data_IF_286103227372
#
_entry.id   IF_286103227372
#
_cell.length_a   1.000
_cell.length_b   1.000
_cell.length_c   1.000
_cell.angle_alpha   90.00
_cell.angle_beta   90.00
_cell.angle_gamma   90.00
#
_symmetry.space_group_name_H-M   'P 1'
#
loop_
_entity.id
_entity.type
_entity.pdbx_description
1 polymer ?
#
# COMPACT_ATOMS: atom_id res chain seq x y z
N UNK A 1 -13.59 4.35 50.30
CA UNK A 1 -13.67 5.35 49.36
C UNK A 1 -11.85 5.33 48.30
N UNK A 2 -12.16 5.02 47.25
CA UNK A 2 -10.86 4.69 46.79
C UNK A 2 -11.67 5.19 45.12
N UNK A 3 -11.48 6.59 44.48
CA UNK A 3 -11.44 7.16 43.34
C UNK A 3 -10.76 5.89 41.83
N UNK A 4 -11.45 5.04 41.36
CA UNK A 4 -10.79 4.39 40.51
C UNK A 4 -10.39 5.48 39.29
N UNK A 5 -9.23 5.93 38.53
CA UNK A 5 -9.34 6.73 37.96
C UNK A 5 -9.32 5.67 36.37
N UNK A 6 -10.43 5.85 35.48
CA UNK A 6 -10.46 4.50 34.68
C UNK A 6 -9.94 6.46 33.61
N UNK A 7 -8.29 5.44 33.16
CA UNK A 7 -7.45 6.32 32.45
C UNK A 7 -8.23 5.80 30.85
N UNK A 8 -9.25 6.42 30.70
CA UNK A 8 -9.85 6.38 29.11
C UNK A 8 -8.82 6.85 27.79
N UNK A 9 -8.20 5.61 27.82
CA UNK A 9 -7.54 5.63 26.50
C UNK A 9 -7.84 5.78 25.36
N UNK A 10 -8.04 7.52 24.68
CA UNK A 10 -9.09 7.73 24.15
C UNK A 10 -7.79 7.15 22.82
N UNK A 11 -8.39 6.37 21.92
CA UNK A 11 -7.51 5.84 20.94
C UNK A 11 -8.20 7.07 20.00
N UNK A 12 -7.39 7.62 19.37
CA UNK A 12 -7.49 8.62 18.45
C UNK A 12 -7.30 7.91 16.98
N UNK A 13 -8.64 6.99 16.89
CA UNK A 13 -8.53 7.03 15.38
C UNK A 13 -8.68 8.17 14.65
N UNK A 14 -8.02 9.30 14.48
CA UNK A 14 -8.19 9.98 13.94
C UNK A 14 -8.39 9.74 11.89
N UNK A 15 -9.33 10.28 11.55
CA UNK A 15 -9.89 9.87 9.78
C UNK A 15 -8.38 10.50 8.97
N UNK A 16 -8.16 9.22 8.26
CA UNK A 16 -7.06 9.96 7.29
C UNK A 16 -6.95 11.19 6.86
N UNK A 17 -6.08 12.24 7.24
CA UNK A 17 -6.10 13.64 6.74
C UNK A 17 -5.47 13.64 5.14
N UNK A 18 -6.20 13.34 4.28
CA UNK A 18 -6.14 13.82 2.85
C UNK A 18 -7.74 14.31 2.79
N UNK A 19 -8.13 15.60 3.14
CA UNK A 19 -8.94 16.22 3.43
C UNK A 19 -10.42 15.51 4.19
N UNK A 20 -11.10 16.22 4.98
CA UNK A 20 -12.41 16.27 4.95
C UNK A 20 -13.67 16.77 4.38
N UNK A 21 -13.68 15.67 3.23
CA UNK A 21 -15.09 15.63 2.33
C UNK A 21 -15.44 14.33 1.70
N UNK A 22 -15.98 13.77 2.98
CA UNK A 22 -17.31 12.96 3.18
C UNK A 22 -17.06 12.24 3.70
N UNK A 23 -17.40 12.10 5.02
CA UNK A 23 -17.65 11.22 6.26
C UNK A 23 -19.18 10.57 5.82
N UNK A 24 -19.45 10.66 4.70
CA UNK A 24 -20.69 10.01 4.22
C UNK A 24 -20.12 8.79 2.90
N UNK A 25 -18.82 8.48 2.36
CA UNK A 25 -18.67 7.72 1.56
C UNK A 25 -17.71 6.23 1.78
N UNK A 26 -17.57 5.90 2.44
CA UNK A 26 -17.32 4.61 3.36
C UNK A 26 -17.16 4.31 4.61
N UNK A 27 -18.82 3.94 5.20
CA UNK A 27 -18.88 3.91 6.41
C UNK A 27 -18.89 2.60 6.82
N UNK A 28 -18.38 1.43 5.56
CA UNK A 28 -18.73 0.02 6.24
C UNK A 28 -17.09 -0.65 6.17
N UNK A 29 -16.96 -1.04 7.69
CA UNK A 29 -15.67 -1.85 8.31
C UNK A 29 -16.50 -3.01 7.94
N UNK A 30 -17.71 -3.73 7.67
CA UNK A 30 -18.07 -4.90 7.46
C UNK A 30 -17.73 -5.61 6.99
N UNK A 31 -18.21 -7.30 7.00
CA UNK A 31 -17.69 -8.43 6.23
C UNK A 31 -18.22 -8.51 5.02
N UNK A 32 -19.08 -7.61 4.37
CA UNK A 32 -19.33 -6.89 2.92
C UNK A 32 -18.22 -6.78 2.68
N UNK A 33 -16.92 -6.26 2.83
CA UNK A 33 -15.80 -5.87 2.29
C UNK A 33 -15.12 -6.63 1.63
N UNK A 34 -15.01 -8.05 2.21
CA UNK A 34 -14.59 -9.30 1.63
C UNK A 34 -14.66 -9.22 0.06
N UNK A 35 -15.91 -9.15 -0.52
CA UNK A 35 -15.88 -8.92 -2.44
C UNK A 35 -14.70 -8.15 -2.89
N UNK A 36 -13.75 -7.25 -2.24
CA UNK A 36 -13.01 -6.33 -3.46
C UNK A 36 -11.17 -7.36 -3.29
N UNK A 37 -11.77 -8.10 -2.03
CA UNK A 37 -10.12 -9.34 -2.25
C UNK A 37 -10.59 -10.30 -2.92
N UNK A 38 -12.21 -10.75 -2.92
CA UNK A 38 -12.89 -11.96 -3.73
C UNK A 38 -12.51 -11.51 -5.62
N UNK A 39 -12.36 -10.18 -5.53
CA UNK A 39 -12.23 -9.48 -6.94
C UNK A 39 -10.98 -9.56 -7.36
N UNK A 40 -10.28 -9.06 -6.34
CA UNK A 40 -8.51 -8.85 -6.52
C UNK A 40 -7.88 -9.94 -6.90
N UNK A 41 -8.33 -10.75 -6.23
CA UNK A 41 -7.78 -12.28 -5.89
C UNK A 41 -8.45 -13.60 -6.59
N UNK A 42 -9.07 -13.51 -7.93
CA UNK A 42 -10.27 -14.35 -8.30
C UNK A 42 -9.22 -16.15 -8.62
N UNK A 43 -8.14 -15.87 -8.10
CA UNK A 43 -7.33 -17.30 -7.72
C UNK A 43 -7.64 -18.10 -6.22
N UNK A 44 -7.82 -17.19 -5.55
CA UNK A 44 -7.58 -17.26 -3.93
C UNK A 44 -9.12 -17.35 -3.67
N UNK A 45 -9.29 -18.64 -2.95
CA UNK A 45 -10.80 -18.92 -1.94
C UNK A 45 -10.88 -18.22 -1.30
N UNK A 46 -11.93 -17.46 -0.90
CA UNK A 46 -12.55 -17.12 0.84
C UNK A 46 -13.67 -17.54 1.14
N UNK A 47 -13.35 -18.25 2.13
CA UNK A 47 -14.81 -18.93 2.66
C UNK A 47 -14.91 -18.00 4.10
N UNK A 48 -16.33 -18.21 4.17
CA UNK A 48 -16.82 -17.18 5.44
C UNK A 48 -17.72 -17.67 6.29
N UNK A 49 -17.25 -18.25 7.84
CA UNK A 49 -18.27 -18.74 8.70
C UNK A 49 -18.18 -17.86 9.83
N UNK A 50 -19.25 -17.51 11.00
CA UNK A 50 -19.57 -17.20 11.69
C UNK A 50 -19.19 -17.91 13.62
N UNK A 51 -18.15 -17.30 14.21
CA UNK A 51 -17.72 -17.71 15.47
C UNK A 51 -18.55 -17.05 16.28
N UNK A 52 -19.68 -18.04 16.89
CA UNK A 52 -20.88 -17.30 17.79
C UNK A 52 -19.96 -17.53 18.98
N UNK A 53 -18.78 -18.03 19.80
CA UNK A 53 -17.67 -18.11 21.06
C UNK A 53 -17.28 -16.43 20.58
N UNK A 54 -17.21 -16.35 19.88
CA UNK A 54 -16.06 -15.02 19.60
C UNK A 54 -17.02 -13.50 19.16
N UNK A 55 -18.38 -14.44 18.68
CA UNK A 55 -19.02 -13.29 18.04
C UNK A 55 -18.64 -12.70 16.77
N UNK A 56 -17.79 -13.31 16.43
CA UNK A 56 -16.95 -12.41 14.60
C UNK A 56 -17.26 -13.64 13.48
N UNK A 57 -16.54 -13.25 12.64
CA UNK A 57 -16.61 -14.05 11.03
C UNK A 57 -14.57 -14.36 11.12
N UNK A 58 -15.03 -15.69 10.87
CA UNK A 58 -13.76 -16.22 10.43
C UNK A 58 -13.94 -16.35 9.08
N UNK A 59 -12.50 -15.85 8.49
CA UNK A 59 -12.46 -15.83 6.69
C UNK A 59 -11.64 -17.16 6.81
N UNK A 60 -11.67 -18.43 6.17
CA UNK A 60 -10.57 -19.32 5.19
C UNK A 60 -10.15 -18.89 4.39
N UNK A 61 -8.79 -18.50 4.06
CA UNK A 61 -8.18 -17.83 3.54
C UNK A 61 -7.37 -19.13 2.40
N UNK A 62 -7.63 -19.79 1.26
CA UNK A 62 -6.86 -21.05 0.43
C UNK A 62 -6.20 -20.52 -0.62
N UNK A 63 -4.71 -20.28 -0.51
CA UNK A 63 -4.08 -19.68 -1.63
C UNK A 63 -3.37 -20.97 -2.21
N UNK A 64 -3.67 -21.05 -3.47
CA UNK A 64 -2.98 -22.24 -4.61
C UNK A 64 -1.75 -21.99 -4.87
N UNK A 65 -1.06 -23.43 -4.70
CA UNK A 65 0.17 -23.32 -4.90
C UNK A 65 0.93 -23.10 -5.78
N UNK A 66 0.24 -22.85 -7.21
CA UNK A 66 0.54 -21.92 -8.65
C UNK A 66 -0.22 -20.80 -8.89
N UNK A 67 -0.09 -19.88 -8.69
CA UNK A 67 -0.73 -18.48 -8.69
C UNK A 67 -1.64 -18.57 -9.74
N UNK A 68 -2.56 -18.44 -10.16
CA UNK A 68 -3.83 -17.84 -11.43
C UNK A 68 -4.09 -19.36 -11.27
N UNK A 69 -4.05 -20.73 -10.79
CA UNK A 69 -4.47 -21.78 -11.06
C UNK A 69 -5.24 -22.18 -9.68
N UNK A 70 -6.81 -21.78 -9.38
CA UNK A 70 -7.62 -22.39 -8.38
C UNK A 70 -7.37 -24.11 -8.35
N UNK A 71 -7.39 -24.55 -9.34
CA UNK A 71 -7.26 -26.14 -8.92
C UNK A 71 -6.19 -26.78 -8.52
N UNK A 72 -4.67 -25.76 -8.18
CA UNK A 72 -4.06 -26.18 -7.78
C UNK A 72 -3.87 -26.60 -6.40
N UNK A 73 -3.35 -27.80 -5.48
CA UNK A 73 -3.17 -27.84 -4.06
C UNK A 73 -3.35 -26.59 -3.52
N UNK A 74 -3.72 -25.99 -2.72
CA UNK A 74 -3.81 -24.64 -1.49
C UNK A 74 -3.53 -24.88 -0.35
N UNK A 75 -2.49 -23.61 0.35
CA UNK A 75 -2.74 -23.75 1.49
C UNK A 75 -3.60 -22.98 2.15
N UNK A 76 -4.43 -23.40 3.35
CA UNK A 76 -5.70 -22.82 4.04
C UNK A 76 -5.21 -21.74 5.07
N UNK A 77 -5.03 -20.56 5.50
CA UNK A 77 -5.04 -19.83 7.04
C UNK A 77 -6.43 -19.21 7.15
N UNK A 78 -6.90 -19.30 8.52
CA UNK A 78 -7.66 -18.82 8.96
C UNK A 78 -7.32 -17.70 9.53
N UNK A 79 -8.15 -16.06 9.69
CA UNK A 79 -8.42 -15.20 9.85
C UNK A 79 -9.89 -14.76 10.80
N UNK A 80 -9.67 -13.98 11.55
CA UNK A 80 -10.96 -13.07 11.94
C UNK A 80 -11.17 -12.01 11.32
N UNK A 81 -11.93 -11.34 10.96
CA UNK A 81 -12.51 -10.41 10.55
C UNK A 81 -12.21 -9.50 11.23
N UNK A 82 -11.24 -8.36 12.00
CA UNK A 82 -11.52 -7.60 12.52
C UNK A 82 -11.20 -5.96 12.06
N UNK A 83 -12.07 -5.07 12.48
CA UNK A 83 -11.72 -3.87 12.09
C UNK A 83 -11.28 -3.33 10.55
N UNK A 84 -12.12 -3.71 9.40
CA UNK A 84 -11.95 -4.24 8.04
C UNK A 84 -10.68 -4.59 7.89
N UNK A 85 -9.60 -5.77 8.59
CA UNK A 85 -8.41 -6.58 8.48
C UNK A 85 -8.71 -7.66 8.41
N UNK A 86 -7.39 -8.34 8.29
CA UNK A 86 -7.20 -9.96 8.27
C UNK A 86 -6.40 -10.63 9.99
N UNK A 87 -7.30 -10.56 10.75
CA UNK A 87 -6.29 -11.10 12.41
C UNK A 87 -6.02 -12.11 12.49
N UNK A 88 -4.75 -13.11 12.81
CA UNK A 88 -4.69 -14.54 13.40
C UNK A 88 -5.57 -13.89 14.51
N UNK A 89 -6.08 -15.17 15.39
CA UNK A 89 -6.61 -15.33 16.56
C UNK A 89 -6.46 -14.67 18.09
N UNK A 90 -4.62 -14.81 17.47
CA UNK A 90 -4.11 -14.66 19.18
C UNK A 90 -3.50 -12.81 19.04
N UNK A 91 -3.86 -12.48 17.61
CA UNK A 91 -3.70 -10.51 17.25
C UNK A 91 -5.18 -10.11 17.68
N UNK A 92 -6.34 -10.99 17.89
CA UNK A 92 -7.32 -9.99 18.17
C UNK A 92 -7.45 -8.96 19.35
N UNK A 93 -6.62 -9.15 20.44
CA UNK A 93 -6.57 -8.48 21.35
C UNK A 93 -5.86 -7.07 20.98
N UNK A 94 -5.10 -7.38 19.99
CA UNK A 94 -4.39 -6.20 19.29
C UNK A 94 -4.97 -5.43 18.58
N UNK A 95 -6.10 -5.99 17.73
CA UNK A 95 -6.98 -5.47 16.92
C UNK A 95 -6.64 -3.54 16.39
N UNK A 96 -6.96 -3.06 17.58
CA UNK A 96 -6.59 -1.32 17.81
C UNK A 96 -5.61 -0.94 17.34
N UNK A 97 -4.48 -1.44 16.94
CA UNK A 97 -2.77 -1.08 16.83
C UNK A 97 -2.66 -1.20 15.27
N UNK A 98 -3.76 -2.04 14.62
CA UNK A 98 -3.72 -2.12 13.27
C UNK A 98 -4.44 -1.11 12.60
N UNK A 99 -3.75 -0.81 10.99
CA UNK A 99 -5.02 -0.20 10.02
C UNK A 99 -5.89 -1.01 9.76
N UNK A 100 -7.07 -0.69 9.17
CA UNK A 100 -7.76 -1.17 7.63
C UNK A 100 -7.23 -1.32 6.77
N UNK A 101 -7.34 -2.74 6.11
CA UNK A 101 -6.51 -2.77 4.69
C UNK A 101 -7.15 -2.01 4.03
N UNK A 102 -8.46 -1.54 3.83
CA UNK A 102 -8.76 -0.93 2.60
C UNK A 102 -9.24 0.48 3.56
N UNK A 103 -8.72 1.30 2.70
CA UNK A 103 -8.48 3.02 2.84
C UNK A 103 -9.20 3.64 1.63
N UNK A 104 -9.53 5.01 1.94
CA UNK A 104 -9.79 5.92 0.79
C UNK A 104 -8.49 6.01 0.31
N UNK A 105 -8.21 5.82 -1.11
CA UNK A 105 -6.98 6.14 -1.68
C UNK A 105 -7.59 7.75 -3.08
N UNK A 106 -6.68 8.73 -2.44
CA UNK A 106 -7.18 10.00 -3.27
C UNK A 106 -6.87 9.80 -4.85
N UNK A 107 -7.77 10.07 -5.55
CA UNK A 107 -7.64 9.96 -7.07
C UNK A 107 -7.04 11.39 -7.63
N UNK A 108 -7.24 12.48 -7.09
CA UNK A 108 -6.41 13.50 -6.96
C UNK A 108 -5.30 13.88 -6.21
N UNK A 109 -4.41 14.74 -6.59
CA UNK A 109 -3.59 15.25 -5.58
C UNK A 109 -3.57 16.49 -5.02
N UNK A 110 -4.11 16.98 -3.65
CA UNK A 110 -4.15 18.29 -2.91
C UNK A 110 -3.41 18.88 -3.39
N UNK A 111 -3.48 20.26 -3.65
CA UNK A 111 -2.22 21.32 -3.83
C UNK A 111 -1.70 21.63 -2.11
N UNK A 112 -0.28 21.37 -2.07
CA UNK A 112 0.10 21.91 -0.67
C UNK A 112 -0.43 23.23 -0.11
N UNK A 113 -0.46 23.88 -1.39
CA UNK A 113 -0.40 25.34 -0.91
C UNK A 113 -2.20 25.65 -0.18
N UNK A 114 -2.92 24.42 0.14
CA UNK A 114 -4.63 24.48 -0.01
C UNK A 114 -4.29 23.91 1.39
N UNK A 115 -3.34 23.58 2.27
CA UNK A 115 -3.54 23.01 3.80
C UNK A 115 -4.09 23.92 4.43
N UNK A 116 -4.80 23.64 5.15
CA UNK A 116 -4.88 24.12 6.90
C UNK A 116 -3.54 24.16 7.60
N UNK A 117 -3.48 24.72 8.89
CA UNK A 117 -2.66 24.88 9.81
C UNK A 117 -2.87 23.76 10.59
N UNK A 118 -4.20 23.09 10.85
CA UNK A 118 -4.67 21.80 11.49
C UNK A 118 -4.22 20.74 10.70
N UNK A 119 -4.27 20.51 9.49
CA UNK A 119 -3.41 19.75 8.25
C UNK A 119 -2.36 19.28 8.31
N UNK A 120 -1.43 20.76 8.59
CA UNK A 120 0.26 20.92 8.43
C UNK A 120 0.59 20.14 9.86
N UNK A 121 -0.09 20.14 10.98
CA UNK A 121 0.24 19.96 11.99
C UNK A 121 -0.04 18.66 12.16
N UNK A 122 -1.33 17.97 11.93
CA UNK A 122 -1.45 16.31 11.62
C UNK A 122 -0.38 15.72 10.41
N UNK A 123 -0.10 16.29 9.77
CA UNK A 123 1.09 16.12 8.88
C UNK A 123 2.53 15.33 9.81
N UNK A 124 2.64 16.79 10.31
CA UNK A 124 3.95 16.82 11.31
C UNK A 124 3.95 15.82 12.37
N UNK A 125 2.71 15.32 13.17
CA UNK A 125 2.58 14.42 14.36
C UNK A 125 2.68 13.48 13.44
N UNK A 126 2.25 12.99 12.38
CA UNK A 126 1.96 11.40 11.56
C UNK A 126 3.72 11.13 11.03
N UNK A 127 4.65 11.91 10.53
CA UNK A 127 5.78 12.09 9.97
C UNK A 127 6.70 11.88 11.19
N UNK A 128 6.36 12.15 12.25
CA UNK A 128 7.13 12.36 13.85
C UNK A 128 8.08 10.66 13.91
N UNK A 129 8.96 10.75 14.08
CA UNK A 129 10.00 9.30 14.17
C UNK A 129 9.56 8.54 15.76
N UNK A 130 8.29 9.31 16.47
CA UNK A 130 7.61 8.54 17.46
C UNK A 130 6.19 8.25 16.85
N UNK A 131 5.57 8.94 16.03
CA UNK A 131 4.06 8.12 15.58
C UNK A 131 4.76 7.02 14.28
N UNK A 132 6.20 6.89 13.83
CA UNK A 132 6.77 6.35 12.77
C UNK A 132 6.75 4.67 13.44
N UNK A 133 7.43 5.01 14.73
CA UNK A 133 7.94 3.80 15.58
C UNK A 133 6.74 3.24 16.05
N UNK A 134 5.83 4.19 17.02
CA UNK A 134 4.98 3.25 17.89
C UNK A 134 3.50 3.20 17.38
N UNK A 135 3.67 4.22 15.95
CA UNK A 135 1.63 4.21 15.26
C UNK A 135 1.40 2.79 14.89
N UNK A 136 0.47 2.95 14.36
CA UNK A 136 -0.61 1.67 13.99
C UNK A 136 0.06 1.31 12.75
N UNK A 137 0.06 0.09 12.15
CA UNK A 137 0.44 -0.07 10.94
C UNK A 137 -0.59 -1.04 10.18
N UNK A 138 0.07 -1.72 9.13
CA UNK A 138 -0.99 -2.44 8.22
C UNK A 138 -0.65 -3.89 9.24
N UNK A 139 -1.71 -4.81 9.06
CA UNK A 139 -1.57 -6.06 9.41
C UNK A 139 -1.03 -6.82 8.20
N UNK A 140 -0.11 -7.25 8.40
CA UNK A 140 0.94 -7.94 7.28
C UNK A 140 -0.03 -9.49 7.25
N UNK A 141 -0.64 -9.83 7.99
CA UNK A 141 -0.83 -11.32 7.67
C UNK A 141 -1.58 -12.07 6.75
N UNK A 142 -2.78 -11.19 6.03
CA UNK A 142 -3.38 -11.62 5.18
C UNK A 142 -2.07 -11.74 3.77
N UNK A 143 -1.40 -10.47 3.52
CA UNK A 143 -0.25 -10.42 2.72
C UNK A 143 0.86 -11.49 2.81
N UNK A 144 1.40 -11.83 4.04
CA UNK A 144 2.19 -13.17 4.56
C UNK A 144 1.47 -15.14 4.17
N UNK A 145 0.17 -14.61 4.16
CA UNK A 145 -0.42 -15.99 3.62
C UNK A 145 -0.61 -15.97 1.67
N UNK A 146 -0.77 -14.86 1.71
CA UNK A 146 -1.40 -14.82 -0.35
C UNK A 146 0.11 -15.02 -0.81
N UNK A 147 0.91 -14.00 -0.30
CA UNK A 147 2.62 -14.40 -1.10
C UNK A 147 3.93 -15.51 -0.29
N UNK A 148 2.96 -16.21 0.73
CA UNK A 148 4.07 -16.57 1.88
C UNK A 148 5.35 -16.27 1.91
N UNK A 149 5.12 -15.44 2.63
CA UNK A 149 6.26 -14.35 3.18
C UNK A 149 6.11 -14.10 4.81
N UNK A 150 5.92 -15.15 5.23
CA UNK A 150 5.90 -15.32 6.77
C UNK A 150 7.85 -15.68 7.40
N UNK A 151 7.96 -15.95 6.33
CA UNK A 151 9.79 -16.34 6.48
C UNK A 151 10.51 -15.73 4.85
N UNK A 152 11.49 -15.27 4.87
CA UNK A 152 11.94 -14.83 3.75
C UNK A 152 12.53 -15.87 2.92
N UNK A 153 13.06 -17.23 3.42
CA UNK A 153 13.23 -18.59 2.71
C UNK A 153 11.76 -19.38 1.82
N UNK A 154 10.76 -18.88 2.36
CA UNK A 154 9.56 -19.55 1.15
C UNK A 154 8.97 -18.27 0.64
N UNK A 155 9.35 -17.27 1.16
CA UNK A 155 8.91 -15.92 0.01
C UNK A 155 10.13 -16.33 -1.49
N UNK A 156 11.39 -15.95 -0.86
CA UNK A 156 12.14 -15.84 -2.06
C UNK A 156 12.41 -17.84 -3.51
N UNK A 157 11.58 -18.39 -3.23
CA UNK A 157 11.47 -19.16 -4.12
C UNK A 157 10.06 -18.79 -4.86
N UNK A 158 9.48 -17.57 -4.76
CA UNK A 158 8.32 -17.03 -5.25
C UNK A 158 8.95 -15.68 -6.49
N UNK A 159 10.17 -15.44 -5.58
CA UNK A 159 10.79 -14.12 -6.37
C UNK A 159 11.74 -14.50 -7.49
N UNK A 160 11.18 -13.79 -8.92
CA UNK A 160 11.62 -14.13 -10.06
C UNK A 160 12.46 -12.94 -10.85
N UNK A 161 13.30 -13.17 -11.19
CA UNK A 161 13.83 -11.79 -11.72
C UNK A 161 12.94 -11.79 -13.30
N UNK A 162 12.96 -10.26 -13.64
CA UNK A 162 12.17 -9.91 -15.20
C UNK A 162 13.10 -8.51 -15.20
N UNK A 163 12.41 -8.18 -16.98
CA UNK A 163 12.57 -6.93 -17.18
C UNK A 163 11.43 -6.18 -16.75
N UNK A 164 10.92 -4.77 -16.47
CA UNK A 164 10.13 -3.55 -17.03
C UNK A 164 10.86 -2.78 -17.03
N UNK A 165 10.25 -2.16 -18.07
CA UNK A 165 10.72 -0.65 -18.74
C UNK A 165 12.15 -0.58 -18.87
N UNK A 166 12.40 -2.47 -19.50
CA UNK A 166 13.78 -2.30 -19.95
C UNK A 166 15.13 -2.35 -18.87
N UNK A 167 14.43 -1.89 -17.51
CA UNK A 167 15.15 -2.59 -16.52
C UNK A 167 14.87 -3.85 -15.66
N UNK A 168 16.42 -4.34 -15.18
CA UNK A 168 16.31 -6.06 -14.79
C UNK A 168 15.90 -5.47 -13.26
N UNK A 169 14.87 -6.35 -12.77
CA UNK A 169 14.52 -6.15 -10.88
C UNK A 169 13.57 -7.96 -11.10
N UNK A 170 13.39 -8.11 -9.56
CA UNK A 170 13.30 -8.74 -8.97
C UNK A 170 12.07 -8.96 -8.51
N UNK A 171 10.96 -9.73 -8.49
CA UNK A 171 9.39 -9.55 -8.20
C UNK A 171 8.68 -10.91 -8.08
N UNK A 172 7.90 -10.49 -7.32
CA UNK A 172 6.96 -11.57 -6.62
C UNK A 172 6.07 -12.42 -7.92
N UNK A 173 6.01 -13.49 -7.92
CA UNK A 173 5.59 -14.17 -9.65
C UNK A 173 4.08 -13.93 -9.95
N UNK A 174 3.19 -13.42 -8.91
CA UNK A 174 2.04 -13.18 -8.82
C UNK A 174 1.80 -11.47 -9.48
N UNK A 175 3.06 -10.75 -9.71
CA UNK A 175 3.10 -9.20 -10.12
C UNK A 175 3.55 -9.35 -11.36
N UNK A 176 3.95 -10.58 -12.40
CA UNK A 176 4.78 -10.70 -13.35
C UNK A 176 3.80 -10.04 -14.64
N UNK A 177 2.55 -10.87 -14.39
CA UNK A 177 1.67 -10.36 -15.38
C UNK A 177 1.08 -9.20 -15.25
N UNK A 178 0.05 -8.69 -14.28
CA UNK A 178 0.21 -6.98 -13.87
C UNK A 178 1.46 -6.20 -14.63
N UNK A 179 2.45 -6.57 -14.48
CA UNK A 179 3.54 -5.73 -14.96
C UNK A 179 4.02 -5.57 -16.18
N UNK A 180 3.52 -6.81 -17.23
CA UNK A 180 3.59 -6.87 -18.42
C UNK A 180 2.66 -5.96 -19.12
N UNK A 181 1.67 -5.99 -18.24
CA UNK A 181 0.13 -5.50 -18.94
C UNK A 181 0.91 -3.68 -18.67
N UNK A 182 1.40 -3.64 -18.06
CA UNK A 182 1.81 -2.17 -17.64
C UNK A 182 2.84 -1.57 -18.70
N UNK A 183 3.78 -2.32 -18.47
CA UNK A 183 5.10 -2.28 -19.24
C UNK A 183 4.41 -2.01 -20.84
N UNK A 184 3.52 -3.24 -21.52
CA UNK A 184 2.82 -3.22 -22.81
C UNK A 184 2.53 -1.51 -23.47
N UNK A 185 1.67 -0.94 -22.31
CA UNK A 185 0.58 0.04 -22.20
C UNK A 185 1.11 1.11 -22.32
N UNK A 186 2.53 1.48 -21.55
CA UNK A 186 3.69 2.46 -21.07
C UNK A 186 3.90 2.77 -22.58
N UNK A 187 4.49 1.96 -23.46
CA UNK A 187 5.48 1.44 -24.58
C UNK A 187 4.76 2.18 -25.57
N UNK A 188 3.00 1.30 -25.99
CA UNK A 188 2.28 1.31 -26.56
C UNK A 188 2.05 3.71 -26.67
N UNK A 189 1.73 3.83 -25.50
CA UNK A 189 1.28 4.99 -25.04
C UNK A 189 2.85 6.25 -25.80
N UNK A 190 3.96 5.94 -25.15
CA UNK A 190 5.10 6.24 -25.49
C UNK A 190 5.34 6.72 -26.94
N UNK A 191 5.21 5.72 -27.61
CA UNK A 191 4.86 6.14 -29.02
C UNK A 191 4.24 7.58 -29.97
N UNK A 192 3.05 8.11 -29.34
CA UNK A 192 2.66 9.41 -29.50
C UNK A 192 2.26 10.46 -28.11
N UNK A 193 2.95 10.17 -26.82
CA UNK A 193 3.22 10.96 -25.84
C UNK A 193 4.88 11.21 -25.64
N UNK A 194 5.38 12.38 -26.32
CA UNK A 194 6.77 12.63 -26.14
C UNK A 194 7.24 13.11 -24.58
N UNK A 195 5.49 12.99 -23.08
CA UNK A 195 6.57 13.75 -22.09
C UNK A 195 6.36 11.53 -21.60
N UNK A 196 5.84 10.56 -21.91
CA UNK A 196 5.85 9.56 -21.31
C UNK A 196 7.03 8.57 -22.13
N UNK A 197 7.49 9.52 -23.35
CA UNK A 197 9.03 9.04 -24.21
C UNK A 197 9.76 9.48 -23.84
N UNK A 198 9.92 11.07 -22.81
CA UNK A 198 10.88 11.96 -22.07
C UNK A 198 11.19 10.59 -20.60
N UNK A 199 10.05 10.15 -20.16
CA UNK A 199 10.29 9.39 -18.71
C UNK A 199 10.92 8.22 -18.94
N UNK A 200 10.64 7.92 -20.13
CA UNK A 200 11.53 6.22 -20.40
C UNK A 200 12.85 6.65 -20.52
N UNK A 201 12.91 7.75 -21.34
CA UNK A 201 14.49 7.62 -22.11
C UNK A 201 15.41 8.23 -20.54
N UNK A 202 14.83 9.22 -19.34
CA UNK A 202 15.15 9.26 -18.34
C UNK A 202 15.27 8.12 -17.20
N UNK A 203 14.77 7.05 -17.50
CA UNK A 203 14.65 5.73 -16.34
C UNK A 203 16.27 5.28 -16.41
N UNK A 204 16.58 5.17 -14.77
CA UNK A 204 17.82 4.62 -14.40
C UNK A 204 17.84 3.20 -13.79
N UNK A 205 16.48 3.07 -12.61
CA UNK A 205 16.37 1.93 -12.67
C UNK A 205 15.08 1.54 -12.00
N UNK A 206 14.08 0.17 -12.06
CA UNK A 206 13.06 -0.33 -11.35
C UNK A 206 13.46 -1.20 -10.33
N UNK A 207 13.54 -0.63 -9.12
CA UNK A 207 14.07 -1.63 -7.98
C UNK A 207 12.71 -1.91 -7.14
N UNK A 208 12.53 -3.45 -7.23
CA UNK A 208 11.54 -4.12 -6.29
C UNK A 208 11.72 -4.92 -4.98
N UNK A 209 12.77 -5.92 -5.23
CA UNK A 209 12.86 -6.98 -3.96
C UNK A 209 13.80 -6.25 -3.13
N UNK A 210 13.10 -6.51 -1.99
CA UNK A 210 14.26 -6.03 -0.84
C UNK A 210 13.94 -6.48 0.51
N UNK A 211 14.35 -7.84 1.10
CA UNK A 211 13.65 -8.08 2.45
C UNK A 211 13.99 -7.29 3.41
N UNK A 212 13.89 -6.16 3.88
CA UNK A 212 14.20 -4.89 4.81
C UNK A 212 12.93 -5.01 5.97
N UNK A 213 12.76 -4.05 7.23
CA UNK A 213 12.01 -3.79 7.63
C UNK A 213 12.05 -2.25 7.11
N UNK A 214 10.68 -1.57 7.24
CA UNK A 214 11.10 -0.13 6.61
C UNK A 214 11.28 1.04 7.64
N UNK A 215 12.70 1.43 7.18
CA UNK A 215 13.05 2.16 8.06
C UNK A 215 12.71 3.57 9.19
N UNK A 216 12.84 3.53 10.48
CA UNK A 216 12.36 4.69 11.67
C UNK A 216 11.46 3.37 12.04
N UNK A 217 10.84 2.02 11.66
CA UNK A 217 9.46 1.25 12.23
C UNK A 217 10.05 0.26 12.44
N UNK A 218 8.99 -0.59 13.28
CA UNK A 218 9.16 -1.94 13.25
C UNK A 218 8.59 -2.64 12.10
N UNK A 219 8.20 -2.21 10.77
CA UNK A 219 7.30 -2.68 9.72
C UNK A 219 7.41 -3.42 8.59
N UNK A 220 7.63 -4.68 8.09
CA UNK A 220 8.24 -5.05 7.19
C UNK A 220 7.96 -4.20 6.07
N UNK A 221 8.38 -3.97 4.86
CA UNK A 221 8.55 -3.22 3.81
C UNK A 221 7.29 -4.13 2.70
N UNK A 222 6.59 -3.17 1.78
CA UNK A 222 6.24 -4.25 0.69
C UNK A 222 7.32 -4.54 -0.54
N UNK A 223 8.06 -4.56 0.11
CA UNK A 223 9.48 -3.94 -0.74
C UNK A 223 9.88 -5.78 -0.80
N UNK A 224 9.76 -6.21 0.80
CA UNK A 224 10.15 -7.67 1.12
C UNK A 224 9.56 -8.68 0.48
N UNK A 225 7.95 -8.38 0.08
CA UNK A 225 7.54 -9.00 -0.67
C UNK A 225 7.62 -9.70 -1.75
N UNK A 226 8.45 -8.40 -2.36
CA UNK A 226 8.54 -8.33 -3.96
C UNK A 226 7.28 -8.06 -4.64
N UNK A 227 6.31 -7.09 -3.91
CA UNK A 227 5.20 -6.23 -4.55
C UNK A 227 5.07 -4.97 -4.49
N UNK A 228 6.07 -4.44 -4.45
CA UNK A 228 6.88 -2.93 -4.59
C UNK A 228 7.59 -2.78 -5.30
N UNK A 229 7.34 -1.13 -5.72
CA UNK A 229 8.59 -0.87 -7.48
C UNK A 229 8.70 0.18 -7.07
N UNK A 230 10.00 0.76 -6.69
CA UNK A 230 10.87 2.39 -6.66
C UNK A 230 11.00 2.34 -8.37
N UNK A 231 10.70 3.48 -8.80
CA UNK A 231 10.91 3.67 -10.41
C UNK A 231 11.95 5.23 -10.27
N UNK A 232 13.39 5.19 -10.56
CA UNK A 232 13.92 6.17 -10.29
C UNK A 232 14.62 6.42 -11.41
N UNK A 233 14.52 7.96 -11.74
CA UNK A 233 14.93 9.10 -12.69
C UNK A 233 16.58 8.59 -12.88
N UNK A 234 17.33 8.70 -14.15
CA UNK A 234 18.52 9.55 -14.32
C UNK A 234 18.82 10.63 -13.60
N UNK A 235 18.00 11.78 -13.67
CA UNK A 235 17.64 13.00 -12.89
C UNK A 235 16.68 13.50 -12.39
N UNK A 236 16.54 14.49 -11.43
CA UNK A 236 15.43 14.50 -11.08
C UNK A 236 15.18 16.31 -11.08
N UNK A 237 16.59 16.94 -12.03
CA UNK A 237 16.00 18.18 -12.34
C UNK A 237 16.14 18.94 -10.93
N UNK A 238 16.38 18.57 -9.96
CA UNK A 238 16.72 19.53 -8.98
C UNK A 238 15.31 19.08 -7.82
N UNK A 239 14.26 18.27 -8.58
CA UNK A 239 12.50 18.09 -7.70
C UNK A 239 12.88 17.53 -6.46
N UNK A 240 12.05 17.30 -5.75
CA UNK A 240 11.71 16.51 -5.01
C UNK A 240 11.38 15.01 -4.93
N UNK A 241 11.79 13.98 -4.98
CA UNK A 241 11.10 12.82 -4.94
C UNK A 241 10.53 12.40 -3.68
N UNK A 242 10.90 12.55 -2.53
CA UNK A 242 10.84 11.79 -0.84
C UNK A 242 10.82 12.56 0.00
N UNK A 243 9.37 12.31 0.51
CA UNK A 243 9.35 13.26 1.35
C UNK A 243 10.31 13.33 3.19
N UNK A 244 10.99 12.29 2.68
CA UNK A 244 11.79 12.53 4.11
C UNK A 244 13.49 12.98 3.49
N UNK A 245 13.79 13.52 2.63
CA UNK A 245 14.89 13.94 1.58
C UNK A 245 14.85 15.45 1.85
N UNK A 246 13.13 15.52 2.00
CA UNK A 246 13.07 16.82 1.79
C UNK A 246 12.85 18.25 2.58
N UNK A 247 12.32 16.98 3.92
CA UNK A 247 12.54 17.00 5.66
C UNK A 247 13.76 17.22 6.01
N UNK A 248 14.91 16.30 5.55
CA UNK A 248 16.28 16.94 5.69
C UNK A 248 16.53 18.32 5.01
N UNK A 249 16.16 18.81 3.69
CA UNK A 249 16.20 20.34 3.46
C UNK A 249 15.95 21.26 4.25
N UNK A 250 14.37 21.10 4.52
CA UNK A 250 13.05 22.04 4.56
C UNK A 250 12.62 21.28 5.79
N UNK A 251 13.00 21.19 7.38
CA UNK A 251 12.31 20.46 8.04
C UNK A 251 10.88 20.87 8.97
N UNK A 252 10.95 22.31 8.54
CA UNK A 252 9.77 22.64 8.81
C UNK A 252 8.31 22.58 7.94
N UNK A 253 8.22 22.76 6.58
CA UNK A 253 7.93 23.08 5.12
C UNK A 253 8.08 22.11 3.65
N UNK A 254 8.82 20.95 4.45
CA UNK A 254 8.81 19.93 3.11
C UNK A 254 7.22 19.45 2.85
N UNK A 255 6.21 19.06 3.41
CA UNK A 255 5.00 19.13 2.99
C UNK A 255 4.49 20.08 2.03
N UNK A 256 4.79 21.57 2.09
CA UNK A 256 4.49 22.37 1.62
C UNK A 256 5.37 22.70 -0.11
N UNK A 257 6.10 21.60 -0.42
CA UNK A 257 7.15 21.34 -1.87
C UNK A 257 5.75 21.38 -2.52
N UNK A 258 5.77 22.61 -3.67
CA UNK A 258 4.86 22.56 -4.63
C UNK A 258 4.53 20.89 -5.36
N UNK A 259 3.76 20.87 -5.92
CA UNK A 259 3.27 19.25 -6.98
C UNK A 259 4.56 19.28 -8.12
N UNK A 260 4.34 21.02 -8.82
CA UNK A 260 5.23 21.28 -10.07
C UNK A 260 7.00 21.06 -10.08
N UNK A 261 7.51 21.26 -8.14
CA UNK A 261 8.73 21.16 -7.57
C UNK A 261 8.95 19.83 -6.95
N UNK A 262 7.89 18.44 -7.26
CA UNK A 262 8.11 17.36 -6.88
C UNK A 262 8.51 16.56 -8.47
N UNK A 263 9.09 15.78 -7.98
CA UNK A 263 9.70 14.51 -9.33
C UNK A 263 8.45 13.64 -9.27
N UNK A 264 7.53 13.42 -10.19
CA UNK A 264 6.97 12.30 -10.55
C UNK A 264 6.66 11.68 -11.85
N UNK A 265 6.21 10.46 -12.07
CA UNK A 265 5.69 10.23 -13.48
C UNK A 265 4.78 10.82 -13.92
N UNK A 266 5.04 10.65 -15.14
CA UNK A 266 3.65 11.59 -15.94
C UNK A 266 2.22 10.95 -15.29
N UNK A 267 1.18 11.63 -15.62
CA UNK A 267 -0.25 11.11 -14.95
C UNK A 267 -1.00 9.96 -16.03
N UNK A 268 -0.29 9.94 -16.79
CA UNK A 268 -1.10 8.38 -18.03
C UNK A 268 -0.07 7.26 -17.22
N UNK A 269 1.07 7.56 -16.99
CA UNK A 269 1.58 6.68 -16.91
C UNK A 269 1.29 5.92 -15.24
N UNK A 270 1.21 6.61 -14.07
CA UNK A 270 0.37 6.65 -12.98
C UNK A 270 -0.90 6.05 -13.12
N UNK A 271 -1.75 6.51 -13.91
CA UNK A 271 -3.01 5.76 -14.07
C UNK A 271 -2.92 4.01 -15.19
N UNK A 272 -2.24 3.85 -15.35
CA UNK A 272 -1.74 2.25 -16.22
C UNK A 272 -1.54 1.85 -14.86
N UNK A 273 -0.50 1.66 -14.06
CA UNK A 273 -0.23 1.08 -12.75
C UNK A 273 -1.70 0.93 -12.21
N UNK A 274 -2.27 1.80 -12.02
CA UNK A 274 -3.60 1.66 -11.42
C UNK A 274 -4.69 1.00 -11.37
N UNK A 275 -4.75 1.16 -13.12
CA UNK A 275 -5.31 0.28 -13.58
C UNK A 275 -4.67 -1.11 -13.90
N UNK A 276 -3.84 -1.41 -13.68
CA UNK A 276 -3.39 -2.94 -13.20
C UNK A 276 -3.30 -3.27 -11.99
N UNK A 277 -4.03 -2.59 -10.93
CA UNK A 277 -3.80 -3.22 -9.05
C UNK A 277 -2.96 -2.66 -8.34
N UNK A 278 -2.07 -1.33 -9.03
CA UNK A 278 -1.00 -0.69 -8.22
C UNK A 278 -1.57 0.47 -7.37
N UNK A 279 -0.95 1.17 -6.66
CA UNK A 279 -1.31 2.42 -6.09
C UNK A 279 0.08 2.95 -5.89
N UNK A 280 0.06 4.08 -6.16
CA UNK A 280 0.77 5.37 -6.07
C UNK A 280 1.35 6.44 -4.76
N UNK A 281 2.61 5.95 -4.33
CA UNK A 281 3.22 6.79 -3.17
C UNK A 281 3.20 7.83 -2.97
N UNK A 282 3.10 8.30 -4.37
CA UNK A 282 2.82 10.23 -3.98
C UNK A 282 1.75 10.88 -4.08
N UNK A 283 0.47 9.59 -3.80
CA UNK A 283 -0.94 10.05 -3.13
C UNK A 283 -1.33 10.05 -1.69
N UNK A 284 0.32 9.48 -1.20
CA UNK A 284 0.19 9.19 0.52
C UNK A 284 0.23 10.80 1.08
N UNK A 285 0.27 10.90 2.27
CA UNK A 285 0.18 11.93 2.93
C UNK A 285 1.55 12.45 3.21
N UNK A 286 2.84 11.34 3.58
CA UNK A 286 4.13 11.85 3.78
C UNK A 286 4.33 10.94 2.02
N UNK A 287 4.59 11.52 1.13
CA UNK A 287 4.59 11.56 -0.22
C UNK A 287 6.06 10.65 -0.58
N UNK A 288 6.09 9.69 -1.41
CA UNK A 288 7.04 8.94 -2.10
C UNK A 288 6.91 8.41 -3.42
N UNK A 289 7.26 9.81 -3.98
CA UNK A 289 6.73 9.39 -5.85
C UNK A 289 7.70 9.01 -6.70
N UNK A 290 8.67 7.81 -6.31
CA UNK A 290 8.94 7.11 -6.70
C UNK A 290 8.51 5.64 -6.69
N UNK A 291 7.70 5.81 -5.81
CA UNK A 291 7.39 4.30 -5.30
C UNK A 291 5.94 3.61 -5.68
N UNK A 292 5.55 2.40 -6.05
CA UNK A 292 4.34 2.09 -6.51
C UNK A 292 4.34 0.43 -5.96
N UNK A 293 2.47 0.18 -5.09
CA UNK A 293 2.62 -1.27 -4.23
C UNK A 293 1.72 -1.87 -5.19
N UNK A 294 1.73 -3.00 -5.52
CA UNK A 294 0.47 -3.70 -5.93
C UNK A 294 -0.59 -4.38 -4.60
N UNK A 295 -1.36 -3.68 -4.71
CA UNK A 295 -2.82 -3.21 -3.78
C UNK A 295 -4.14 -3.28 -4.73
N UNK A 296 -4.33 -4.70 -5.59
CA UNK A 296 -5.24 -4.29 -6.33
C UNK A 296 -6.54 -4.86 -5.43
N UNK A 297 -6.70 -5.47 -4.07
CA UNK A 297 -7.84 -5.24 -3.42
C UNK A 297 -8.37 -3.83 -2.82
N UNK A 298 -7.02 -2.61 -2.72
CA UNK A 298 -7.45 -1.28 -2.57
C UNK A 298 -8.03 -0.17 -4.01
N UNK A 299 -7.37 -1.30 -4.94
CA UNK A 299 -7.66 -0.76 -7.02
C UNK A 299 -9.34 -0.66 -6.40
N UNK A 300 -9.46 -2.31 -6.15
CA UNK A 300 -11.27 -2.54 -6.26
C UNK A 300 -12.14 -2.05 -5.22
N UNK A 301 -11.48 -1.60 -4.65
CA UNK A 301 -12.56 -0.71 -2.90
C UNK A 301 -12.55 0.66 -4.09
N UNK A 302 -11.73 1.11 -4.00
CA UNK A 302 -11.65 2.82 -4.87
C UNK A 302 -12.14 3.36 -6.06
N UNK A 303 -12.03 2.21 -7.21
CA UNK A 303 -12.63 2.15 -8.17
C UNK A 303 -13.74 1.76 -8.33
N UNK A 304 -14.64 0.62 -8.13
CA UNK A 304 -15.15 -0.65 -8.38
C UNK A 304 -16.14 -0.78 -7.39
#
# INVERSE_FOLDING_TARGET
MKKLVLALAVALSLPFCAQAQNTESHPFIGIGNLKYFERAYPDITFERRYDRQVGDWIISVTVPSVPGDKSSPGKTTEFYWANASFLPAEELPNKDKYWPLLYSYVQELADPADYSEEEKEQIKKFSSNESRKNGAGTPMFLFDAIYDSATRRSLETHIKKVSLLGKNTNVHERMIEPLKKVEAKIYELAKTDTQVQSFLDNLKSTDAYSWRIIDGTNRKSFHSYGIAIDILPKSQGGKQIFWSWAADKYPDTWMLVPLSNRWMPPDSVIKIFEEEGFIWGGKWVIYDNMHFEYHPELVQYNFY
#
